data_IF_230068956032
#
_entry.id   IF_230068956032
#
_cell.length_a   1.000
_cell.length_b   1.000
_cell.length_c   1.000
_cell.angle_alpha   90.00
_cell.angle_beta   90.00
_cell.angle_gamma   90.00
#
_symmetry.space_group_name_H-M   'P 1'
#
loop_
_entity.id
_entity.type
_entity.pdbx_description
1 polymer ?
#
# COMPACT_ATOMS: atom_id res chain seq x y z
N UNK A 1 72.25 37.04 -21.50
CA UNK A 1 72.20 35.81 -20.95
C UNK A 1 70.80 35.98 -20.28
N UNK A 2 69.82 35.75 -20.21
CA UNK A 2 69.13 34.78 -21.10
C UNK A 2 68.18 34.18 -19.74
N UNK A 3 66.77 33.87 -20.51
CA UNK A 3 65.75 33.90 -19.31
C UNK A 3 65.82 32.24 -18.75
N UNK A 4 65.18 32.08 -17.63
CA UNK A 4 64.25 31.14 -17.12
C UNK A 4 62.61 31.67 -16.31
N UNK A 5 61.79 31.38 -17.23
CA UNK A 5 60.64 31.58 -16.49
C UNK A 5 59.86 30.65 -15.98
N UNK A 6 59.36 31.44 -14.75
CA UNK A 6 58.40 30.92 -13.59
C UNK A 6 57.47 30.25 -14.50
N UNK A 7 56.89 28.60 -14.42
CA UNK A 7 56.02 27.94 -14.11
C UNK A 7 55.51 27.73 -12.61
N UNK A 8 54.09 28.04 -13.03
CA UNK A 8 53.67 27.90 -11.80
C UNK A 8 52.62 26.26 -12.00
N UNK A 9 52.23 25.94 -11.03
CA UNK A 9 51.48 25.01 -10.63
C UNK A 9 50.65 24.93 -9.21
N UNK A 10 50.13 25.32 -8.69
CA UNK A 10 49.10 26.15 -7.93
C UNK A 10 48.62 24.44 -7.46
N UNK A 11 49.03 23.41 -6.55
CA UNK A 11 48.87 22.16 -6.50
C UNK A 11 47.28 23.06 -5.09
N UNK A 12 47.42 23.79 -4.91
CA UNK A 12 46.36 24.81 -3.89
C UNK A 12 44.82 24.90 -4.93
N UNK A 13 45.23 25.09 -5.89
CA UNK A 13 43.60 25.51 -7.07
C UNK A 13 43.19 24.39 -7.00
N UNK A 14 43.46 23.08 -7.04
CA UNK A 14 42.58 21.78 -7.42
C UNK A 14 41.93 21.17 -5.81
N UNK A 15 42.99 21.78 -5.05
CA UNK A 15 42.66 21.28 -3.41
C UNK A 15 41.31 22.14 -3.01
N UNK A 16 41.47 23.53 -3.41
CA UNK A 16 40.74 24.69 -2.56
C UNK A 16 39.40 24.29 -3.38
N UNK A 17 39.37 24.09 -5.00
CA UNK A 17 37.77 23.58 -5.62
C UNK A 17 37.13 22.67 -5.11
N UNK A 18 37.96 21.30 -5.00
CA UNK A 18 37.43 19.98 -4.57
C UNK A 18 36.72 20.23 -2.97
N UNK A 19 37.38 20.86 -2.47
CA UNK A 19 36.70 21.11 -0.69
C UNK A 19 35.58 22.14 -0.64
N UNK A 20 35.81 23.21 -1.78
CA UNK A 20 34.89 24.15 -1.76
C UNK A 20 33.29 23.18 -2.22
N UNK A 21 33.60 22.73 -3.10
CA UNK A 21 32.14 21.90 -3.48
C UNK A 21 31.41 20.94 -2.72
N UNK A 22 33.02 19.91 -1.86
CA UNK A 22 32.40 19.04 -1.09
C UNK A 22 31.93 19.34 0.22
N UNK A 23 32.31 20.46 0.50
CA UNK A 23 31.71 21.20 1.92
C UNK A 23 30.44 21.92 1.45
N UNK A 24 30.48 23.01 0.35
CA UNK A 24 29.56 23.84 -0.14
C UNK A 24 28.13 22.95 -0.47
N UNK A 25 28.33 21.15 -0.71
CA UNK A 25 27.11 20.42 -0.84
C UNK A 25 26.88 20.08 0.89
N UNK A 26 27.46 19.70 1.59
CA UNK A 26 26.87 19.22 3.03
C UNK A 26 27.08 20.45 4.25
N UNK A 27 27.45 21.55 3.92
CA UNK A 27 26.63 22.95 4.16
C UNK A 27 25.25 23.27 3.94
N UNK A 28 24.99 23.17 2.12
CA UNK A 28 23.62 23.41 2.12
C UNK A 28 22.49 22.43 3.29
N UNK A 29 22.60 21.38 3.61
CA UNK A 29 21.33 21.14 4.23
C UNK A 29 21.19 21.47 5.72
N UNK A 30 22.56 22.23 6.09
CA UNK A 30 22.46 22.88 7.05
C UNK A 30 21.74 23.92 7.21
N UNK A 31 22.24 25.03 5.96
CA UNK A 31 21.69 26.43 5.92
C UNK A 31 20.54 26.18 5.39
N UNK A 32 19.90 25.21 4.94
CA UNK A 32 18.35 25.17 4.53
C UNK A 32 17.36 24.06 5.79
N UNK A 33 18.28 23.80 6.96
CA UNK A 33 17.92 22.93 7.74
C UNK A 33 16.28 23.53 8.26
N UNK A 34 15.77 24.89 8.70
CA UNK A 34 14.99 25.49 9.28
C UNK A 34 13.97 25.60 7.63
N UNK A 35 14.34 26.06 6.71
CA UNK A 35 13.20 26.26 5.62
C UNK A 35 12.64 24.49 5.06
N UNK A 36 13.75 23.54 5.20
CA UNK A 36 13.29 22.16 4.94
C UNK A 36 12.57 21.61 5.90
N UNK A 37 12.52 22.13 7.30
CA UNK A 37 11.82 21.60 8.66
C UNK A 37 10.52 22.31 8.28
N UNK A 38 10.54 23.59 7.71
CA UNK A 38 9.39 24.20 7.98
C UNK A 38 8.31 23.45 6.31
N UNK A 39 9.09 23.35 5.73
CA UNK A 39 8.09 22.45 4.11
C UNK A 39 7.81 21.54 4.95
N UNK A 40 8.46 20.16 5.51
CA UNK A 40 8.54 19.24 5.75
C UNK A 40 7.23 19.06 6.69
N UNK A 41 6.90 20.40 7.55
CA UNK A 41 5.97 19.87 8.51
C UNK A 41 4.39 20.29 7.75
N UNK A 42 4.31 21.20 7.15
CA UNK A 42 3.71 21.58 5.90
C UNK A 42 3.09 20.46 4.94
N UNK A 43 4.10 20.15 4.43
CA UNK A 43 4.13 18.73 3.82
C UNK A 43 3.22 17.18 4.56
N UNK A 44 3.52 17.35 5.36
CA UNK A 44 3.03 16.12 6.52
C UNK A 44 1.98 16.70 6.36
N UNK A 45 1.37 17.40 7.41
CA UNK A 45 -0.27 17.88 7.61
C UNK A 45 -1.15 17.86 6.32
N UNK A 46 -0.41 18.36 4.66
CA UNK A 46 -1.07 17.84 3.65
C UNK A 46 -1.18 16.27 3.66
N UNK A 47 -0.20 15.44 3.98
CA UNK A 47 0.09 13.92 3.50
C UNK A 47 -0.72 13.47 4.71
N UNK A 48 -1.47 13.75 5.82
CA UNK A 48 -2.11 13.24 7.22
C UNK A 48 -3.22 13.15 6.51
N UNK A 49 -4.03 14.62 5.94
CA UNK A 49 -5.27 14.97 5.36
C UNK A 49 -5.70 13.42 4.57
N UNK A 50 -4.70 13.61 3.26
CA UNK A 50 -4.92 12.57 2.08
C UNK A 50 -5.22 11.43 2.83
N UNK A 51 -4.05 10.99 3.85
CA UNK A 51 -4.15 9.68 4.16
C UNK A 51 -5.68 9.48 4.72
N UNK A 52 -6.35 10.67 5.55
CA UNK A 52 -7.70 10.39 6.75
C UNK A 52 -8.62 10.28 5.58
N UNK A 53 -8.36 10.92 4.32
CA UNK A 53 -9.54 10.85 3.34
C UNK A 53 -9.39 10.03 2.50
N UNK A 54 -8.40 8.92 2.35
CA UNK A 54 -8.31 7.60 1.61
C UNK A 54 -8.72 6.81 2.41
N UNK A 55 -8.39 6.49 3.87
CA UNK A 55 -9.22 5.79 4.90
C UNK A 55 -10.63 5.54 4.94
N UNK A 56 -11.62 6.76 4.60
CA UNK A 56 -12.55 6.96 4.53
C UNK A 56 -13.05 6.44 3.56
N UNK A 57 -13.09 6.97 2.17
CA UNK A 57 -12.72 6.37 0.96
C UNK A 57 -13.12 4.74 0.99
N UNK A 58 -11.94 3.81 1.32
CA UNK A 58 -11.97 2.42 1.80
C UNK A 58 -12.70 2.08 3.00
N UNK A 59 -12.92 2.90 3.61
CA UNK A 59 -14.02 1.85 4.58
C UNK A 59 -15.50 2.03 4.08
N UNK A 60 -15.52 3.14 3.64
CA UNK A 60 -17.08 3.39 2.63
C UNK A 60 -16.84 1.88 1.59
N UNK A 61 -15.93 1.43 0.84
CA UNK A 61 -15.97 0.81 0.18
C UNK A 61 -16.10 -0.47 0.54
N UNK A 62 -15.10 -0.51 1.70
CA UNK A 62 -15.28 -1.65 2.61
C UNK A 62 -16.60 -2.36 2.91
N UNK A 63 -17.82 -1.31 3.63
CA UNK A 63 -19.44 -1.31 3.92
C UNK A 63 -19.82 -2.11 2.77
N UNK A 64 -19.70 -1.80 1.15
CA UNK A 64 -20.06 -2.42 -0.01
C UNK A 64 -19.37 -3.88 -0.37
N UNK A 65 -18.91 -4.14 0.42
CA UNK A 65 -18.36 -5.37 0.46
C UNK A 65 -17.20 -5.81 -0.81
N UNK A 66 -16.51 -4.48 -1.17
CA UNK A 66 -15.58 -4.24 -1.76
C UNK A 66 -14.19 -4.42 -1.24
N UNK A 67 -13.08 -5.37 -1.68
CA UNK A 67 -12.02 -5.49 -1.19
C UNK A 67 -11.07 -4.15 -1.48
N UNK A 68 -10.82 -3.78 -0.94
CA UNK A 68 -9.51 -2.76 -0.29
C UNK A 68 -8.12 -3.13 -1.18
N UNK A 69 -7.65 -2.28 -2.55
CA UNK A 69 -6.38 -2.72 -3.18
C UNK A 69 -5.35 -2.84 -2.62
N UNK A 70 -4.51 -4.08 -2.91
CA UNK A 70 -3.05 -4.24 -1.83
C UNK A 70 -2.41 -2.85 -2.14
N UNK A 71 -2.12 -2.43 -3.15
CA UNK A 71 -1.30 -1.08 -3.82
C UNK A 71 -1.70 0.09 -2.66
N UNK A 72 -3.12 0.06 -2.38
CA UNK A 72 -3.67 0.97 -1.16
C UNK A 72 -3.42 1.05 -0.14
N UNK A 73 -3.62 -0.67 0.50
CA UNK A 73 -2.54 -0.75 1.84
C UNK A 73 -1.43 -0.50 2.05
N UNK A 74 -0.36 -1.31 0.98
CA UNK A 74 0.72 -0.71 1.38
C UNK A 74 0.73 1.12 1.32
N UNK A 75 0.39 1.89 0.23
CA UNK A 75 0.26 3.06 0.13
C UNK A 75 0.32 3.67 1.83
N UNK A 76 -0.81 3.07 2.02
CA UNK A 76 -1.52 3.68 3.84
C UNK A 76 -0.50 3.37 4.84
N UNK A 77 0.27 1.86 5.23
CA UNK A 77 1.35 1.65 5.85
C UNK A 77 2.51 2.62 5.67
N UNK A 78 2.88 3.38 4.86
CA UNK A 78 4.26 4.07 4.16
C UNK A 78 3.81 5.35 4.76
N UNK A 79 2.53 5.71 4.19
CA UNK A 79 2.31 7.01 4.81
C UNK A 79 2.31 7.16 6.43
N UNK A 80 1.87 6.35 7.12
CA UNK A 80 1.55 6.35 8.63
C UNK A 80 3.09 6.11 8.93
N UNK A 81 4.06 5.38 8.58
CA UNK A 81 5.64 5.49 8.58
C UNK A 81 6.01 6.28 8.83
N UNK A 82 5.88 6.91 8.07
CA UNK A 82 6.61 8.46 7.26
C UNK A 82 6.61 9.58 8.13
N UNK A 83 4.90 9.84 8.34
CA UNK A 83 3.98 10.48 9.40
C UNK A 83 5.29 9.95 10.61
N UNK A 84 5.20 9.08 11.21
CA UNK A 84 6.20 8.75 12.80
C UNK A 84 7.59 9.32 12.41
N UNK A 85 8.33 9.11 11.58
CA UNK A 85 9.48 9.42 10.97
C UNK A 85 10.02 11.24 11.29
N UNK A 86 8.58 11.92 10.44
CA UNK A 86 8.41 13.03 10.83
C UNK A 86 8.49 13.96 12.19
N UNK A 87 7.29 12.85 12.98
CA UNK A 87 7.10 13.68 13.89
C UNK A 87 8.52 13.08 14.67
N UNK A 88 9.52 12.41 14.97
CA UNK A 88 10.58 12.37 15.30
C UNK A 88 11.48 13.23 15.27
N UNK A 89 10.91 14.10 13.80
CA UNK A 89 12.54 15.28 13.48
C UNK A 89 11.85 16.11 13.94
N UNK A 90 10.61 16.63 14.22
CA UNK A 90 10.01 17.62 14.20
C UNK A 90 10.06 17.96 15.75
N UNK A 91 10.10 16.87 16.56
CA UNK A 91 10.65 16.83 17.98
C UNK A 91 11.63 17.34 18.08
N UNK A 92 12.40 17.15 17.67
CA UNK A 92 14.41 17.77 17.27
C UNK A 92 14.54 18.93 16.88
N UNK A 93 13.46 19.45 16.23
CA UNK A 93 13.92 20.62 15.81
C UNK A 93 14.42 21.66 16.27
N UNK A 94 13.67 21.96 17.72
CA UNK A 94 14.68 23.24 18.62
C UNK A 94 15.70 22.75 19.01
N UNK A 95 16.08 21.78 19.21
CA UNK A 95 17.26 21.26 19.54
C UNK A 95 18.50 21.42 18.63
N UNK A 96 17.77 21.03 17.16
CA UNK A 96 19.10 21.33 16.44
C UNK A 96 19.06 22.62 15.86
N UNK A 97 18.12 23.26 15.85
CA UNK A 97 17.90 25.10 15.33
C UNK A 97 18.98 25.66 16.30
N UNK A 98 19.09 25.22 17.60
CA UNK A 98 19.53 26.17 19.07
C UNK A 98 21.27 25.90 18.60
N UNK A 99 21.58 24.60 17.98
CA UNK A 99 22.84 23.91 17.69
C UNK A 99 23.57 24.24 16.31
N UNK A 100 22.53 25.54 15.62
CA UNK A 100 23.31 26.66 14.70
C UNK A 100 23.67 27.35 15.14
N UNK A 101 24.93 28.19 14.44
CA UNK A 101 25.80 29.69 14.62
C UNK A 101 24.31 30.65 13.87
N UNK A 102 24.65 31.76 14.59
CA UNK A 102 24.07 33.14 13.98
C UNK A 102 24.68 33.28 12.38
N UNK A 103 23.40 33.47 11.37
CA UNK A 103 23.48 33.00 10.01
C UNK A 103 22.90 31.57 9.53
N UNK A 104 23.43 30.85 10.23
CA UNK A 104 23.24 29.39 9.63
C UNK A 104 24.32 28.60 8.92
N UNK A 105 25.40 29.44 9.00
CA UNK A 105 26.46 28.96 7.86
C UNK A 105 27.14 28.28 8.95
N UNK A 106 27.21 27.58 10.23
CA UNK A 106 27.92 26.85 10.98
C UNK A 106 27.00 26.31 11.94
N UNK A 107 27.52 24.75 12.08
CA UNK A 107 26.62 24.46 13.55
C UNK A 107 27.81 23.95 14.56
N UNK A 108 27.41 23.93 16.14
CA UNK A 108 27.97 23.79 17.10
C UNK A 108 28.64 22.18 17.15
N UNK A 109 27.91 21.65 16.20
CA UNK A 109 28.13 20.00 16.30
C UNK A 109 28.07 19.66 14.40
N UNK A 110 28.66 20.33 13.69
CA UNK A 110 28.75 20.35 11.73
C UNK A 110 28.11 18.85 10.86
N UNK A 111 29.03 17.77 11.82
CA UNK A 111 28.93 16.48 11.29
C UNK A 111 27.33 15.95 11.57
N UNK A 112 26.56 16.00 12.99
CA UNK A 112 25.56 15.50 13.10
C UNK A 112 24.33 16.70 12.77
N UNK A 113 24.53 17.83 12.62
CA UNK A 113 23.29 18.61 12.14
C UNK A 113 23.27 18.71 10.50
N UNK A 114 24.27 17.95 9.82
CA UNK A 114 24.13 17.69 8.35
C UNK A 114 23.74 16.30 8.36
N UNK A 115 23.64 15.32 9.13
CA UNK A 115 23.17 14.38 9.01
C UNK A 115 21.68 14.09 9.34
N UNK A 116 21.39 15.10 9.91
CA UNK A 116 19.90 15.54 10.76
C UNK A 116 19.14 16.06 9.55
N UNK A 117 20.37 17.09 8.85
CA UNK A 117 19.28 18.07 7.82
C UNK A 117 19.20 17.04 6.78
N UNK A 118 20.00 16.31 6.29
CA UNK A 118 20.04 14.97 5.04
C UNK A 118 19.03 14.42 5.29
N UNK A 119 18.87 13.97 6.53
CA UNK A 119 17.48 12.67 6.92
C UNK A 119 16.34 13.58 6.80
N UNK A 120 15.92 15.10 6.84
CA UNK A 120 15.07 15.62 6.65
C UNK A 120 15.02 15.56 5.40
N UNK A 121 15.74 16.41 4.79
CA UNK A 121 15.25 16.24 3.26
C UNK A 121 14.86 14.90 2.58
N UNK A 122 15.70 14.08 2.86
CA UNK A 122 14.83 12.44 2.65
C UNK A 122 13.54 12.41 3.24
N UNK A 123 13.08 12.39 3.80
CA UNK A 123 11.91 12.64 4.21
C UNK A 123 11.10 13.24 3.56
N UNK A 124 11.25 14.07 3.58
CA UNK A 124 10.81 15.40 2.76
C UNK A 124 10.44 15.26 1.41
N UNK A 125 11.96 14.57 0.68
CA UNK A 125 11.45 13.83 -0.88
C UNK A 125 10.41 12.37 -0.93
N UNK A 126 10.57 11.84 0.68
CA UNK A 126 9.63 10.35 0.73
C UNK A 126 8.32 11.00 0.84
N UNK A 127 7.44 12.10 1.55
CA UNK A 127 6.52 12.69 1.79
C UNK A 127 6.10 13.25 0.40
N UNK A 128 6.89 13.88 -0.43
CA UNK A 128 6.86 14.72 -2.00
C UNK A 128 6.09 13.15 -2.74
N UNK A 129 7.18 12.09 -2.60
CA UNK A 129 6.97 10.77 -3.27
C UNK A 129 5.40 10.19 -3.17
N UNK A 130 5.05 10.09 -1.91
CA UNK A 130 4.23 9.58 -1.61
C UNK A 130 2.60 10.05 -1.81
N UNK A 131 2.48 11.70 -1.83
CA UNK A 131 1.43 12.39 -2.34
C UNK A 131 1.02 12.03 -3.79
N UNK A 132 2.53 11.97 -4.40
CA UNK A 132 2.48 11.94 -5.89
C UNK A 132 1.48 10.30 -6.36
N UNK A 133 2.08 9.63 -5.89
CA UNK A 133 1.82 7.92 -5.39
C UNK A 133 0.69 7.99 -5.65
N UNK A 134 -0.28 8.89 -4.45
CA UNK A 134 -1.75 9.03 -4.52
C UNK A 134 -2.87 9.61 -5.16
N UNK A 135 -2.31 11.11 -6.06
CA UNK A 135 -2.77 11.13 -7.34
C UNK A 135 -3.03 10.33 -8.15
N UNK A 136 -2.57 9.17 -8.38
CA UNK A 136 -2.50 7.99 -9.30
C UNK A 136 -3.42 6.75 -8.98
N UNK A 137 -4.33 6.90 -7.80
CA UNK A 137 -5.33 5.77 -7.80
C UNK A 137 -6.51 6.76 -7.92
N UNK A 138 -6.59 5.90 -9.02
CA UNK A 138 -8.11 6.45 -10.07
C UNK A 138 -9.18 5.72 -8.98
N UNK A 139 -8.52 4.25 -8.59
CA UNK A 139 -10.14 3.60 -7.58
C UNK A 139 -8.88 2.46 -6.27
N UNK A 140 -10.05 2.67 -5.18
CA UNK A 140 -9.19 2.20 -4.13
C UNK A 140 -9.63 1.07 -3.31
N UNK A 141 -10.43 0.50 -4.14
CA UNK A 141 -10.82 -1.05 -3.62
C UNK A 141 -11.78 -1.52 -5.00
N UNK A 142 -11.85 -2.98 -5.21
CA UNK A 142 -12.26 -3.53 -6.62
C UNK A 142 -13.62 -4.60 -5.83
N UNK A 143 -14.41 -4.86 -6.43
CA UNK A 143 -15.26 -6.33 -6.47
C UNK A 143 -14.29 -7.34 -6.09
N UNK A 144 -14.64 -8.13 -4.95
CA UNK A 144 -14.15 -9.60 -4.87
C UNK A 144 -15.11 -10.33 -5.48
N UNK A 145 -14.77 -11.26 -6.88
CA UNK A 145 -16.30 -11.85 -6.79
C UNK A 145 -16.15 -12.91 -5.82
N UNK A 146 -17.62 -13.15 -5.31
CA UNK A 146 -17.90 -13.58 -4.27
C UNK A 146 -18.22 -15.36 -4.64
N UNK A 147 -16.92 -15.77 -4.20
CA UNK A 147 -17.26 -17.46 -4.56
C UNK A 147 -18.57 -18.14 -4.66
N UNK A 148 -18.79 -18.18 -5.87
CA UNK A 148 -20.12 -18.28 -6.71
C UNK A 148 -20.63 -19.44 -5.87
N UNK A 149 -20.47 -19.92 -4.73
CA UNK A 149 -21.40 -20.97 -4.31
C UNK A 149 -20.67 -21.17 -2.38
N UNK A 150 -21.85 -21.36 -1.59
CA UNK A 150 -21.32 -21.43 -0.48
C UNK A 150 -21.08 -22.85 -0.15
N UNK A 151 -19.89 -23.71 0.61
CA UNK A 151 -19.73 -25.13 1.01
C UNK A 151 -20.78 -25.04 1.96
N UNK A 152 -21.55 -26.08 2.14
CA UNK A 152 -22.28 -26.98 3.14
C UNK A 152 -21.88 -28.58 3.53
N UNK A 153 -21.79 -28.03 5.03
CA UNK A 153 -21.48 -29.36 5.87
C UNK A 153 -22.30 -30.75 5.18
N UNK A 154 -21.45 -31.58 4.74
CA UNK A 154 -21.89 -33.00 4.01
C UNK A 154 -20.73 -34.00 4.52
N UNK A 155 -21.69 -34.92 5.09
CA UNK A 155 -21.10 -36.17 5.48
C UNK A 155 -20.92 -36.92 4.18
N UNK A 156 -19.78 -37.81 4.22
CA UNK A 156 -19.44 -38.78 2.92
C UNK A 156 -20.72 -39.89 3.48
N UNK A 157 -21.45 -40.03 2.16
CA UNK A 157 -22.36 -40.69 2.13
C UNK A 157 -22.14 -41.89 0.81
N UNK A 158 -22.57 -43.12 0.61
CA UNK A 158 -22.63 -43.99 -0.38
C UNK A 158 -24.17 -44.62 -0.88
N UNK A 159 -23.80 -45.24 -1.80
CA UNK A 159 -25.20 -45.49 -2.86
C UNK A 159 -26.08 -44.20 -3.30
N UNK A 160 -25.85 -42.94 -3.40
CA UNK A 160 -26.02 -41.72 -3.66
C UNK A 160 -25.76 -41.91 -5.35
N UNK A 161 -24.71 -42.27 -5.84
CA UNK A 161 -23.74 -41.69 -6.85
C UNK A 161 -24.70 -42.07 -7.99
N UNK A 162 -25.82 -42.86 -7.97
CA UNK A 162 -26.11 -43.18 -9.61
C UNK A 162 -27.43 -41.82 -9.60
N UNK A 163 -27.91 -41.56 -8.23
CA UNK A 163 -28.62 -40.21 -8.65
C UNK A 163 -28.21 -39.01 -8.65
N UNK A 164 -26.82 -39.08 -8.02
CA UNK A 164 -25.92 -37.86 -8.05
C UNK A 164 -25.72 -37.64 -9.53
N UNK A 165 -25.21 -38.32 -10.59
CA UNK A 165 -24.81 -38.56 -11.98
C UNK A 165 -25.85 -38.34 -12.31
N UNK A 166 -27.20 -38.46 -12.47
CA UNK A 166 -28.15 -38.11 -13.13
C UNK A 166 -29.12 -36.61 -13.25
N UNK A 167 -28.47 -36.34 -11.43
CA UNK A 167 -28.82 -34.80 -10.84
C UNK A 167 -27.76 -33.83 -11.60
N UNK A 168 -26.91 -34.38 -11.83
CA UNK A 168 -25.56 -33.56 -12.15
C UNK A 168 -25.43 -33.49 -13.68
N UNK A 169 -26.00 -34.85 -14.56
CA UNK A 169 -26.48 -34.34 -15.88
C UNK A 169 -27.39 -33.42 -16.48
N UNK A 170 -28.48 -33.44 -15.93
CA UNK A 170 -29.53 -32.43 -16.05
C UNK A 170 -29.06 -31.13 -15.66
N UNK A 171 -28.16 -30.78 -14.93
CA UNK A 171 -27.96 -29.56 -14.63
C UNK A 171 -26.83 -29.07 -15.12
N UNK A 172 -26.55 -29.62 -16.08
CA UNK A 172 -25.41 -29.37 -17.17
C UNK A 172 -26.11 -29.02 -18.60
N UNK A 173 -27.61 -29.49 -18.91
CA UNK A 173 -28.12 -29.24 -19.63
C UNK A 173 -29.05 -27.99 -19.79
N UNK A 174 -28.48 -26.97 -20.58
CA UNK A 174 -28.92 -25.78 -20.86
C UNK A 174 -30.29 -25.73 -21.26
N UNK A 175 -30.89 -26.73 -21.80
CA UNK A 175 -32.38 -26.40 -22.33
C UNK A 175 -33.26 -27.04 -21.30
N UNK A 176 -32.98 -27.56 -20.05
CA UNK A 176 -33.46 -27.49 -18.91
C UNK A 176 -33.39 -26.29 -17.75
N UNK A 177 -34.56 -25.42 -17.19
CA UNK A 177 -34.61 -24.77 -17.04
C UNK A 177 -34.95 -24.71 -15.19
N UNK A 178 -35.53 -25.77 -15.02
CA UNK A 178 -35.93 -26.36 -13.79
C UNK A 178 -35.33 -28.16 -13.46
N UNK A 179 -34.60 -28.19 -12.33
CA UNK A 179 -34.68 -30.02 -11.97
C UNK A 179 -35.18 -29.95 -10.91
N UNK A 180 -36.06 -31.16 -10.34
CA UNK A 180 -36.93 -31.20 -9.50
C UNK A 180 -36.46 -32.76 -8.87
N UNK A 181 -35.97 -33.28 -7.69
CA UNK A 181 -36.06 -34.21 -6.73
C UNK A 181 -36.83 -34.44 -6.09
N UNK A 182 -37.65 -35.56 -6.61
CA UNK A 182 -38.78 -35.90 -5.46
C UNK A 182 -38.67 -37.39 -4.71
N UNK A 183 -39.20 -38.07 -3.96
CA UNK A 183 -38.82 -39.16 -3.31
C UNK A 183 -40.00 -39.48 -1.95
N UNK A 184 -39.56 -40.79 -1.22
CA UNK A 184 -39.85 -41.22 -0.27
C UNK A 184 -39.16 -40.24 0.93
N UNK A 185 -39.33 -39.84 2.48
CA UNK A 185 -38.81 -39.28 3.35
C UNK A 185 -37.79 -39.79 3.61
N UNK A 186 -36.84 -39.32 3.79
CA UNK A 186 -35.44 -39.81 4.39
C UNK A 186 -34.43 -40.83 3.57
N UNK A 187 -34.91 -40.77 2.19
CA UNK A 187 -33.73 -41.47 0.89
C UNK A 187 -32.51 -40.32 1.06
N UNK A 188 -32.38 -39.20 1.58
CA UNK A 188 -31.14 -38.66 1.21
C UNK A 188 -31.49 -37.71 0.36
N UNK A 189 -32.39 -36.97 -0.63
CA UNK A 189 -32.79 -35.90 -1.02
C UNK A 189 -32.08 -34.18 -1.16
N UNK A 190 -32.22 -34.10 0.56
CA UNK A 190 -31.53 -32.92 0.81
C UNK A 190 -29.94 -32.86 1.33
N UNK A 191 -29.49 -34.18 1.44
CA UNK A 191 -28.36 -34.37 1.20
C UNK A 191 -27.53 -34.59 -0.47
N UNK A 192 -28.27 -35.36 -1.13
CA UNK A 192 -27.74 -35.12 -2.49
C UNK A 192 -27.83 -33.62 -3.13
N UNK A 193 -28.83 -32.89 -2.53
CA UNK A 193 -28.58 -31.46 -3.00
C UNK A 193 -27.50 -30.71 -3.03
N UNK A 194 -26.89 -30.81 -1.28
CA UNK A 194 -25.55 -30.24 -0.46
C UNK A 194 -24.48 -31.12 -1.63
N UNK A 195 -23.90 -32.44 -1.86
CA UNK A 195 -23.52 -33.11 -2.62
C UNK A 195 -23.28 -32.11 -3.83
N UNK A 196 -24.27 -31.69 -4.66
CA UNK A 196 -24.10 -31.04 -5.94
C UNK A 196 -24.09 -29.32 -5.97
N UNK A 197 -24.36 -28.99 -4.77
CA UNK A 197 -23.99 -27.57 -4.79
C UNK A 197 -22.20 -27.40 -3.96
N UNK A 198 -21.98 -28.94 -3.14
CA UNK A 198 -20.49 -28.36 -3.19
C UNK A 198 -19.19 -28.87 -4.28
N UNK A 199 -20.27 -29.65 -5.11
CA UNK A 199 -19.86 -30.44 -6.65
C UNK A 199 -19.54 -29.15 -7.41
N UNK A 200 -20.14 -27.91 -7.49
CA UNK A 200 -20.42 -26.31 -7.89
C UNK A 200 -19.56 -25.86 -7.54
N UNK A 201 -19.46 -25.50 -6.40
CA UNK A 201 -18.45 -25.04 -5.44
C UNK A 201 -16.93 -25.56 -5.86
N UNK A 202 -16.56 -26.90 -5.95
CA UNK A 202 -15.21 -27.36 -6.55
C UNK A 202 -14.88 -26.61 -7.95
N UNK A 203 -16.09 -27.26 -8.74
CA UNK A 203 -16.02 -27.05 -10.35
C UNK A 203 -16.01 -25.91 -10.71
N UNK A 204 -16.20 -24.59 -10.29
CA UNK A 204 -16.36 -23.26 -11.01
C UNK A 204 -17.25 -23.36 -12.00
N UNK A 205 -18.05 -24.40 -12.38
CA UNK A 205 -19.06 -24.66 -13.78
C UNK A 205 -20.24 -23.51 -14.04
N UNK A 206 -20.10 -22.83 -15.03
CA UNK A 206 -21.38 -22.78 -16.11
C UNK A 206 -22.20 -21.59 -15.36
N UNK A 207 -22.39 -21.07 -14.00
CA UNK A 207 -23.07 -20.28 -13.21
C UNK A 207 -22.58 -19.01 -12.85
N UNK A 208 -22.98 -17.81 -12.72
CA UNK A 208 -22.58 -16.78 -11.91
C UNK A 208 -22.58 -16.59 -10.43
N UNK A 209 -23.77 -17.31 -10.17
CA UNK A 209 -24.08 -17.43 -8.77
C UNK A 209 -24.74 -18.57 -8.63
N UNK A 210 -24.72 -19.50 -7.31
CA UNK A 210 -25.47 -20.65 -6.57
C UNK A 210 -26.12 -20.09 -5.49
N UNK A 211 -27.75 -20.18 -5.21
CA UNK A 211 -27.95 -19.71 -3.79
C UNK A 211 -28.62 -20.68 -3.21
N UNK A 212 -28.26 -21.53 -2.09
CA UNK A 212 -29.26 -22.25 -1.07
C UNK A 212 -30.21 -21.47 -0.29
N UNK A 213 -31.37 -21.61 -0.81
CA UNK A 213 -32.43 -21.25 0.11
C UNK A 213 -33.79 -22.46 1.09
N UNK A 214 -34.04 -22.35 2.12
CA UNK A 214 -34.16 -22.70 3.01
C UNK A 214 -35.97 -22.64 2.96
N UNK A 215 -36.69 -23.52 2.42
CA UNK A 215 -38.57 -23.40 2.88
C UNK A 215 -38.73 -24.08 3.62
N UNK A 216 -39.29 -23.14 5.22
CA UNK A 216 -39.86 -23.75 6.02
C UNK A 216 -41.47 -23.22 6.28
#
# INVERSE_FOLDING_TARGET
>A
MGNICSVSMPCDAMATRCWDDCIRGRAMYICKLEDNLDALEKASSQLQATRDDLINKVTLAEQQHLRRLEKVQLWLSNAADVETQVHELITRRREEIDDLCIGGFCSKNCRSSYKFGKRVAQILEDVTALKKRNEEFKEVAERVPADPVDLMPCDSTVGLEPSFERAWCCLQDEQEGVVGIYGVGGVGKTTLLTQLNNKLHDMQIGFDAVIWILVS
#
